data_IF_017114424898
#
_entry.id   IF_017114424898
#
_cell.length_a   1.000
_cell.length_b   1.000
_cell.length_c   1.000
_cell.angle_alpha   90.00
_cell.angle_beta   90.00
_cell.angle_gamma   90.00
#
_symmetry.space_group_name_H-M   'P 1'
#
loop_
_entity.id
_entity.type
_entity.pdbx_description
1 polymer ?
#
# COMPACT_ATOMS: atom_id res chain seq x y z
N UNK A 1 -70.28 -2.86 10.78
CA UNK A 1 -69.55 -2.65 9.66
C UNK A 1 -68.57 -1.30 9.60
N UNK A 2 -67.41 -1.64 8.71
CA UNK A 2 -66.63 -0.77 8.31
C UNK A 2 -65.22 -0.19 9.32
N UNK A 3 -64.35 -0.93 9.48
CA UNK A 3 -63.05 -0.45 9.73
C UNK A 3 -61.78 -1.78 9.15
N UNK A 4 -61.87 -2.26 8.83
CA UNK A 4 -61.35 -2.88 8.31
C UNK A 4 -60.86 -3.14 6.62
N UNK A 5 -60.63 -1.63 5.68
CA UNK A 5 -60.45 -1.97 4.60
C UNK A 5 -59.72 -0.85 4.59
N UNK A 6 -59.00 -0.12 5.01
CA UNK A 6 -57.27 0.83 4.86
C UNK A 6 -56.18 0.23 5.28
N UNK A 7 -55.82 -0.84 5.80
CA UNK A 7 -54.47 -1.02 5.74
C UNK A 7 -53.97 -2.10 4.82
N UNK A 8 -54.88 -2.62 4.31
CA UNK A 8 -54.36 -3.05 3.23
C UNK A 8 -53.81 -2.52 1.69
N UNK A 9 -53.88 -1.36 1.06
CA UNK A 9 -53.28 -0.36 0.37
C UNK A 9 -52.36 0.03 0.31
N UNK A 10 -51.80 0.41 1.93
CA UNK A 10 -50.46 1.01 2.55
C UNK A 10 -49.33 -0.11 2.03
N UNK A 11 -49.40 -1.05 2.32
CA UNK A 11 -48.33 -2.18 2.21
C UNK A 11 -47.98 -2.27 0.12
N UNK A 12 -49.10 -2.26 0.01
CA UNK A 12 -48.65 -2.92 -1.47
C UNK A 12 -48.37 -1.32 -2.23
N UNK A 13 -47.97 -0.04 -1.94
CA UNK A 13 -47.01 0.76 -2.56
C UNK A 13 -45.81 1.08 -2.18
N UNK A 14 -45.52 -0.21 -1.24
CA UNK A 14 -44.03 -0.27 -0.44
C UNK A 14 -43.04 -0.95 -1.41
N UNK A 15 -43.32 -1.59 -2.26
CA UNK A 15 -42.73 -3.24 -2.74
C UNK A 15 -42.06 -2.17 -4.04
N UNK A 16 -41.68 -0.99 -4.96
CA UNK A 16 -41.68 -1.02 -6.08
C UNK A 16 -40.84 0.07 -6.19
N UNK A 17 -39.94 0.55 -4.87
CA UNK A 17 -39.49 1.61 -5.30
C UNK A 17 -37.24 0.84 -5.09
N UNK A 18 -37.07 -0.59 -5.05
CA UNK A 18 -36.00 -1.07 -5.48
C UNK A 18 -34.81 -0.43 -6.85
N UNK A 19 -35.32 0.89 -6.91
CA UNK A 19 -33.75 1.47 -8.05
C UNK A 19 -32.78 0.77 -8.03
N UNK A 20 -32.10 -0.37 -8.31
CA UNK A 20 -30.81 -0.61 -8.04
C UNK A 20 -29.91 0.68 -8.83
N UNK A 21 -29.41 1.45 -8.04
CA UNK A 21 -28.04 2.55 -8.39
C UNK A 21 -26.93 1.56 -9.10
N UNK A 22 -26.85 1.40 -10.16
CA UNK A 22 -25.97 0.92 -10.54
C UNK A 22 -25.28 1.75 -10.61
N UNK A 23 -23.80 1.51 -9.88
CA UNK A 23 -22.56 2.39 -9.28
C UNK A 23 -21.71 2.56 -10.56
N UNK A 24 -21.73 3.84 -11.38
CA UNK A 24 -21.39 4.22 -12.72
C UNK A 24 -19.72 4.97 -12.52
N UNK A 25 -18.93 4.59 -12.86
CA UNK A 25 -16.89 5.26 -12.37
C UNK A 25 -17.18 6.25 -13.83
N UNK A 26 -17.29 7.42 -13.82
CA UNK A 26 -16.53 7.97 -14.89
C UNK A 26 -14.85 8.33 -14.44
N UNK A 27 -14.42 8.82 -16.07
CA UNK A 27 -12.85 9.08 -15.70
C UNK A 27 -12.62 10.18 -16.42
N UNK A 28 -11.57 11.40 -15.46
CA UNK A 28 -11.39 12.69 -15.78
C UNK A 28 -9.85 12.35 -16.09
N UNK A 29 -9.38 13.52 -16.82
CA UNK A 29 -7.90 14.27 -16.61
C UNK A 29 -7.68 15.41 -15.24
N UNK A 30 -6.51 15.66 -14.55
CA UNK A 30 -6.54 16.28 -13.80
C UNK A 30 -5.67 17.71 -14.66
N UNK A 31 -5.42 18.53 -13.84
CA UNK A 31 -4.59 19.59 -14.37
C UNK A 31 -3.02 19.05 -14.78
N UNK A 32 -2.57 17.95 -14.08
CA UNK A 32 -1.47 17.48 -14.55
C UNK A 32 -1.63 16.58 -15.41
N UNK A 33 -2.68 15.88 -16.24
CA UNK A 33 -2.79 15.14 -17.17
C UNK A 33 -2.92 13.62 -16.16
N UNK A 34 -2.81 13.55 -14.71
CA UNK A 34 -3.40 11.55 -15.04
C UNK A 34 -4.87 12.27 -14.43
N UNK A 35 -5.25 10.13 -14.69
CA UNK A 35 -6.60 9.89 -14.65
C UNK A 35 -7.27 9.92 -13.12
N UNK A 36 -8.49 10.70 -12.73
CA UNK A 36 -9.29 10.48 -11.75
C UNK A 36 -10.82 9.82 -12.17
N UNK A 37 -11.20 9.06 -10.82
CA UNK A 37 -12.11 7.99 -11.26
C UNK A 37 -13.02 8.83 -9.83
N UNK A 38 -14.04 9.28 -10.46
CA UNK A 38 -15.26 9.82 -9.44
C UNK A 38 -16.47 8.66 -9.53
N UNK A 39 -17.53 8.63 -8.54
CA UNK A 39 -18.37 8.13 -8.74
C UNK A 39 -19.39 8.99 -8.95
N UNK A 40 -19.54 10.24 -9.45
CA UNK A 40 -19.94 11.40 -9.78
C UNK A 40 -19.88 11.93 -11.21
N UNK A 41 -20.83 12.42 -12.08
CA UNK A 41 -20.45 12.97 -13.20
C UNK A 41 -20.00 14.21 -12.97
N UNK A 42 -18.53 14.33 -14.05
CA UNK A 42 -18.37 15.89 -13.75
C UNK A 42 -17.56 16.19 -15.45
N UNK A 43 -17.69 17.66 -15.41
CA UNK A 43 -18.08 18.40 -16.58
C UNK A 43 -16.79 17.81 -17.33
N UNK A 44 -16.94 17.37 -18.42
CA UNK A 44 -15.79 16.54 -19.08
C UNK A 44 -15.37 15.31 -18.76
N UNK A 45 -15.94 14.33 -18.39
CA UNK A 45 -16.13 13.06 -17.35
C UNK A 45 -16.64 11.90 -18.73
N UNK A 46 -15.60 11.01 -18.89
CA UNK A 46 -16.33 9.87 -19.65
C UNK A 46 -16.40 8.79 -18.82
N UNK A 47 -17.59 7.81 -19.60
CA UNK A 47 -18.02 6.80 -18.79
C UNK A 47 -17.13 5.63 -19.19
N UNK A 48 -16.47 4.79 -17.84
CA UNK A 48 -15.51 3.70 -18.19
C UNK A 48 -16.46 2.79 -18.00
N UNK A 49 -16.44 2.05 -18.92
CA UNK A 49 -17.45 0.53 -19.40
C UNK A 49 -16.19 -0.66 -18.83
N UNK A 50 -16.64 -0.80 -17.46
CA UNK A 50 -15.74 -1.99 -17.11
C UNK A 50 -16.48 -2.92 -17.90
N UNK A 51 -15.35 -4.42 -17.79
CA UNK A 51 -15.73 -5.31 -17.78
C UNK A 51 -16.95 -6.45 -16.84
N UNK A 52 -17.82 -7.10 -17.25
CA UNK A 52 -18.24 -8.02 -15.92
C UNK A 52 -17.33 -8.34 -15.59
N UNK A 53 -17.48 -8.33 -13.83
CA UNK A 53 -16.75 -9.11 -12.90
C UNK A 53 -16.84 -10.38 -12.74
N UNK A 54 -15.41 -11.08 -13.24
CA UNK A 54 -15.68 -12.65 -13.22
C UNK A 54 -15.54 -13.02 -11.48
N UNK A 55 -16.70 -13.14 -11.16
CA UNK A 55 -17.18 -13.34 -9.73
C UNK A 55 -16.68 -14.86 -10.18
N UNK A 56 -15.72 -15.58 -9.95
CA UNK A 56 -15.81 -17.14 -9.00
C UNK A 56 -16.34 -17.44 -8.20
N UNK A 57 -17.38 -18.46 -8.06
CA UNK A 57 -17.70 -19.11 -7.04
C UNK A 57 -16.73 -19.13 -5.49
N UNK A 58 -16.66 -18.67 -4.68
CA UNK A 58 -16.02 -19.42 -3.45
C UNK A 58 -15.93 -20.93 -3.76
N UNK A 59 -14.75 -21.36 -3.44
CA UNK A 59 -14.60 -22.87 -3.28
C UNK A 59 -15.45 -23.54 -1.80
N UNK A 60 -15.96 -24.40 -2.74
CA UNK A 60 -16.48 -25.37 -1.08
C UNK A 60 -15.74 -25.34 0.13
N UNK A 61 -15.62 -24.76 1.72
CA UNK A 61 -14.66 -25.39 2.52
C UNK A 61 -13.60 -26.41 2.08
N UNK A 62 -12.71 -26.53 1.25
CA UNK A 62 -11.75 -27.86 1.50
C UNK A 62 -11.37 -28.30 2.72
N UNK A 63 -12.05 -29.61 2.75
CA UNK A 63 -11.26 -30.77 3.90
C UNK A 63 -9.41 -30.91 2.66
N UNK A 64 -8.81 -31.26 3.77
CA UNK A 64 -7.47 -31.61 3.46
C UNK A 64 -7.36 -33.03 4.11
N UNK A 65 -6.41 -33.74 3.75
CA UNK A 65 -4.99 -33.35 2.80
C UNK A 65 -4.87 -34.37 1.61
N UNK A 66 -3.97 -33.49 1.14
CA UNK A 66 -2.82 -34.17 -0.20
C UNK A 66 -2.97 -35.26 -1.14
N UNK A 67 -2.78 -34.59 -2.29
CA UNK A 67 -2.20 -34.97 -3.57
C UNK A 67 -1.28 -34.51 -4.69
N UNK A 68 -0.21 -34.61 -5.05
CA UNK A 68 1.22 -33.82 -5.11
C UNK A 68 1.38 -34.47 -6.82
N UNK A 69 0.24 -33.59 -7.89
CA UNK A 69 1.22 -33.78 -9.35
C UNK A 69 1.17 -31.86 -9.99
N UNK A 70 2.48 -31.89 -10.42
CA UNK A 70 2.87 -30.71 -11.20
C UNK A 70 2.66 -30.11 -12.75
N UNK A 71 1.86 -29.32 -12.74
CA UNK A 71 2.03 -28.53 -13.97
C UNK A 71 2.98 -27.37 -14.38
N UNK A 72 3.24 -27.05 -15.64
CA UNK A 72 3.92 -26.43 -16.55
C UNK A 72 3.26 -24.97 -16.69
N UNK A 73 4.67 -24.08 -17.43
CA UNK A 73 3.91 -22.85 -17.64
C UNK A 73 2.74 -22.97 -18.36
N UNK A 74 1.99 -21.31 -19.02
CA UNK A 74 2.75 -20.83 -19.84
C UNK A 74 3.33 -19.46 -20.09
N UNK A 75 4.39 -18.65 -19.96
CA UNK A 75 4.52 -17.77 -21.00
C UNK A 75 3.60 -16.35 -21.02
N UNK A 76 3.68 -15.58 -20.60
CA UNK A 76 3.26 -13.82 -21.10
C UNK A 76 4.11 -12.93 -20.77
N UNK A 77 4.64 -13.12 -22.38
CA UNK A 77 5.41 -11.50 -22.75
C UNK A 77 4.45 -10.40 -22.68
N UNK A 78 5.65 -9.70 -21.81
CA UNK A 78 5.80 -8.09 -22.66
C UNK A 78 4.52 -6.87 -22.75
N UNK A 79 4.31 -6.22 -21.48
CA UNK A 79 4.41 -5.21 -21.86
C UNK A 79 5.55 -4.07 -21.56
N UNK A 80 5.92 -3.01 -22.56
CA UNK A 80 6.71 -2.45 -22.56
C UNK A 80 6.40 -0.48 -22.37
N UNK A 81 7.20 -0.02 -21.46
CA UNK A 81 6.69 1.40 -21.79
C UNK A 81 7.81 2.35 -20.75
N UNK A 82 8.98 2.01 -20.20
CA UNK A 82 9.63 3.28 -20.62
C UNK A 82 8.97 4.75 -20.66
N UNK A 83 9.63 5.86 -19.81
CA UNK A 83 11.06 5.88 -19.71
C UNK A 83 11.40 6.20 -18.15
N UNK A 84 12.51 6.15 -17.88
CA UNK A 84 13.24 7.07 -16.22
C UNK A 84 14.23 6.84 -15.66
N UNK A 85 14.99 5.09 -15.91
CA UNK A 85 16.18 5.04 -14.97
C UNK A 85 16.76 3.54 -15.87
N UNK A 86 17.32 3.80 -17.23
CA UNK A 86 18.16 2.83 -17.33
C UNK A 86 19.25 3.04 -17.92
N UNK A 87 19.89 3.38 -16.62
CA UNK A 87 21.29 3.33 -15.94
C UNK A 87 20.84 2.90 -14.66
N UNK A 88 21.06 1.88 -14.18
CA UNK A 88 22.28 1.07 -13.87
C UNK A 88 22.00 -0.37 -13.95
N UNK A 89 22.94 -1.20 -15.30
CA UNK A 89 22.88 -2.84 -14.87
C UNK A 89 24.16 -2.72 -14.45
N UNK A 90 24.46 -1.66 -13.09
CA UNK A 90 25.99 -1.37 -12.56
C UNK A 90 26.02 -2.55 -11.68
N UNK A 91 26.96 -3.48 -12.15
CA UNK A 91 27.80 -4.06 -11.55
C UNK A 91 27.82 -3.42 -9.66
N UNK A 92 26.69 -4.55 -8.96
CA UNK A 92 26.23 -3.83 -7.59
C UNK A 92 27.48 -3.53 -6.83
N UNK A 93 27.99 -2.75 -6.89
CA UNK A 93 29.36 -2.17 -5.90
C UNK A 93 29.00 -1.65 -4.38
N UNK A 94 30.33 -2.12 -3.99
CA UNK A 94 30.19 -1.80 -2.31
C UNK A 94 29.58 -0.45 -1.63
N UNK A 95 30.31 0.63 -2.55
CA UNK A 95 29.43 2.47 -2.58
C UNK A 95 28.07 2.32 -3.70
N UNK A 96 27.70 1.59 -4.53
CA UNK A 96 25.97 1.49 -4.82
C UNK A 96 24.88 1.32 -3.88
N UNK A 97 25.91 0.19 -3.00
CA UNK A 97 25.31 -0.43 -1.80
C UNK A 97 25.22 0.59 -0.91
N UNK A 98 25.98 1.48 -0.83
CA UNK A 98 25.98 2.82 0.34
C UNK A 98 24.90 3.54 0.44
N UNK A 99 24.90 4.23 -1.24
CA UNK A 99 24.18 4.76 -1.26
C UNK A 99 22.62 4.53 -1.70
N UNK A 100 22.40 3.01 -1.87
CA UNK A 100 20.94 2.38 -1.91
C UNK A 100 20.57 2.74 -0.43
N UNK A 101 21.34 2.60 0.73
CA UNK A 101 21.05 2.55 2.01
C UNK A 101 21.09 4.04 2.66
N UNK A 102 21.82 5.36 2.09
CA UNK A 102 21.48 6.53 2.12
C UNK A 102 19.97 6.61 1.72
N UNK A 103 19.86 6.73 0.68
CA UNK A 103 18.46 7.26 0.01
C UNK A 103 17.48 6.22 0.58
N UNK A 104 17.56 5.19 0.99
CA UNK A 104 16.79 4.49 1.90
C UNK A 104 16.46 5.10 3.39
N UNK A 105 17.21 5.80 4.53
CA UNK A 105 17.36 6.16 4.93
C UNK A 105 16.80 7.41 4.75
N UNK A 106 16.83 8.39 3.74
CA UNK A 106 15.92 9.21 3.67
C UNK A 106 14.68 9.56 3.38
N UNK A 107 14.50 8.38 2.44
CA UNK A 107 12.90 8.39 2.53
C UNK A 107 11.87 7.81 3.56
N UNK A 108 12.65 7.23 4.83
CA UNK A 108 12.21 6.45 5.97
C UNK A 108 11.98 7.85 6.37
N UNK A 109 13.37 8.71 6.46
CA UNK A 109 12.94 9.87 7.44
C UNK A 109 11.79 11.22 7.24
N UNK A 110 11.32 10.81 5.73
CA UNK A 110 10.56 11.83 4.96
C UNK A 110 9.42 11.25 5.34
N UNK A 111 8.98 9.64 5.58
CA UNK A 111 7.62 9.30 6.16
C UNK A 111 7.52 8.72 7.49
N UNK A 112 8.89 9.49 8.43
CA UNK A 112 8.81 9.47 9.85
C UNK A 112 8.47 10.38 10.25
N UNK A 113 9.04 11.46 9.60
CA UNK A 113 8.80 12.96 10.43
C UNK A 113 7.18 13.35 10.56
N UNK A 114 6.50 13.35 9.61
CA UNK A 114 5.39 13.65 10.12
C UNK A 114 4.54 12.68 10.90
N UNK A 115 4.57 11.68 11.34
CA UNK A 115 4.01 11.15 12.13
C UNK A 115 5.10 11.22 13.57
N UNK A 116 5.81 11.44 13.39
CA UNK A 116 6.93 12.22 14.86
C UNK A 116 6.64 13.08 15.47
N UNK A 117 5.95 14.38 14.68
CA UNK A 117 5.42 15.42 14.45
C UNK A 117 4.03 14.95 15.42
N UNK A 118 3.32 14.11 14.62
CA UNK A 118 2.01 13.95 15.38
C UNK A 118 2.09 13.37 16.93
N UNK A 119 3.17 12.47 16.95
CA UNK A 119 3.34 12.07 18.46
C UNK A 119 4.16 12.95 19.01
N UNK A 120 4.27 14.02 18.90
CA UNK A 120 4.90 15.12 19.65
C UNK A 120 3.73 16.25 19.97
N UNK A 121 2.80 16.39 18.95
CA UNK A 121 1.46 16.78 19.26
C UNK A 121 0.70 16.06 20.02
N UNK A 122 0.43 14.90 19.82
CA UNK A 122 -0.16 14.09 21.01
C UNK A 122 0.13 14.08 22.41
N UNK A 123 1.64 13.82 22.43
CA UNK A 123 2.34 13.85 23.73
C UNK A 123 2.29 15.27 24.55
N UNK A 124 1.86 16.09 23.48
CA UNK A 124 1.70 18.00 24.09
C UNK A 124 0.52 17.96 25.33
N UNK A 125 -0.69 17.51 24.26
CA UNK A 125 -1.65 17.52 24.25
C UNK A 125 -2.81 16.79 25.15
N UNK A 126 -2.33 15.80 24.79
CA UNK A 126 -3.28 14.56 26.16
C UNK A 126 -2.26 13.67 27.03
N UNK A 127 -0.95 14.24 27.20
CA UNK A 127 0.12 14.18 28.54
C UNK A 127 0.26 15.46 28.88
N UNK A 128 0.01 16.14 28.74
CA UNK A 128 0.10 17.80 29.46
C UNK A 128 1.60 17.82 29.72
N UNK A 129 2.39 17.66 29.12
CA UNK A 129 4.17 17.33 28.69
C UNK A 129 4.54 19.08 28.29
N UNK A 130 5.69 19.39 28.25
CA UNK A 130 6.39 20.70 27.52
C UNK A 130 6.90 19.81 26.44
N UNK A 131 6.73 21.01 25.55
CA UNK A 131 6.90 20.62 24.02
C UNK A 131 8.76 20.05 23.74
N UNK A 132 9.44 20.70 24.65
CA UNK A 132 10.81 20.19 24.45
C UNK A 132 11.41 18.47 24.77
N UNK A 133 10.15 18.38 25.95
CA UNK A 133 10.50 17.14 26.41
C UNK A 133 9.56 16.00 25.50
N UNK A 134 8.62 16.00 24.69
CA UNK A 134 7.92 15.75 23.96
C UNK A 134 8.90 15.34 22.57
N UNK A 135 9.35 16.49 22.59
CA UNK A 135 10.29 16.41 21.03
C UNK A 135 11.97 15.29 21.42
N UNK A 136 12.52 15.57 22.76
CA UNK A 136 13.53 14.90 23.13
C UNK A 136 12.96 13.34 23.43
N UNK A 137 11.61 13.21 23.57
CA UNK A 137 10.89 11.77 24.00
C UNK A 137 11.08 10.89 22.64
N UNK A 138 10.62 11.97 21.53
CA UNK A 138 10.54 11.73 19.96
C UNK A 138 11.50 11.12 19.31
N UNK A 139 12.53 11.31 19.93
CA UNK A 139 13.95 11.64 19.22
C UNK A 139 13.81 10.21 18.32
N UNK A 140 14.06 9.23 18.42
CA UNK A 140 13.96 7.70 18.34
C UNK A 140 12.59 7.38 17.56
N UNK A 141 11.89 8.00 17.53
CA UNK A 141 10.51 7.76 16.73
C UNK A 141 10.68 6.89 15.44
N UNK A 142 10.51 5.74 15.11
CA UNK A 142 10.29 4.81 14.38
C UNK A 142 11.96 4.27 14.02
N UNK A 143 12.44 4.23 14.92
CA UNK A 143 13.87 3.36 15.01
C UNK A 143 13.73 2.10 15.39
N UNK A 144 14.81 1.39 15.03
CA UNK A 144 14.52 -0.10 15.68
C UNK A 144 14.48 -0.24 17.46
N UNK A 145 13.84 -0.74 18.11
CA UNK A 145 14.19 -1.21 19.26
C UNK A 145 14.59 -2.31 20.04
N UNK A 146 14.87 -2.68 20.93
CA UNK A 146 15.09 -4.51 21.67
C UNK A 146 13.78 -4.59 22.31
N UNK A 147 13.12 -5.78 21.88
CA UNK A 147 11.87 -6.36 22.80
C UNK A 147 12.04 -7.04 24.03
N UNK A 148 11.48 -6.67 24.92
CA UNK A 148 11.43 -6.95 25.76
C UNK A 148 11.77 -8.53 26.23
N UNK A 149 11.37 -9.89 25.27
CA UNK A 149 12.07 -11.27 24.95
C UNK A 149 13.41 -11.09 24.28
N UNK A 150 13.97 -10.40 24.36
CA UNK A 150 15.00 -10.75 23.09
C UNK A 150 14.74 -10.28 21.58
N UNK A 151 15.86 -10.52 20.85
CA UNK A 151 15.56 -9.88 19.16
C UNK A 151 15.61 -8.08 19.42
N UNK A 152 15.25 -8.22 17.86
CA UNK A 152 15.12 -6.26 17.69
C UNK A 152 13.58 -6.11 16.74
N UNK A 153 12.56 -5.23 17.11
CA UNK A 153 12.24 -4.73 16.39
C UNK A 153 12.47 -3.75 15.49
N UNK A 154 11.88 -4.25 13.61
CA UNK A 154 12.37 -4.01 12.55
C UNK A 154 11.60 -2.44 12.83
N UNK A 155 12.41 -1.29 12.64
CA UNK A 155 12.17 0.37 12.91
C UNK A 155 11.37 0.20 11.30
N UNK A 156 10.36 1.53 11.71
CA UNK A 156 9.44 2.03 10.44
C UNK A 156 9.83 2.00 9.03
N UNK A 157 9.24 1.73 8.13
CA UNK A 157 9.41 1.92 6.70
C UNK A 157 10.54 1.47 6.00
N UNK A 158 10.95 0.13 6.86
CA UNK A 158 11.91 -0.75 5.90
C UNK A 158 11.59 -1.33 5.02
N UNK A 159 10.16 -1.65 4.54
CA UNK A 159 9.21 -2.36 3.65
C UNK A 159 9.21 -1.11 1.94
N UNK A 160 10.16 0.19 2.05
CA UNK A 160 9.56 0.78 1.13
C UNK A 160 10.52 -0.04 -0.15
N UNK A 161 10.48 -0.05 -1.74
CA UNK A 161 11.02 -0.46 -2.58
C UNK A 161 12.67 -0.32 -2.02
N UNK A 162 13.25 1.13 -2.03
CA UNK A 162 14.76 1.27 -2.28
C UNK A 162 15.15 0.74 -0.98
N UNK A 163 14.49 0.43 0.17
CA UNK A 163 15.14 0.07 1.74
C UNK A 163 14.97 -1.83 1.44
N UNK A 164 14.13 -2.42 0.38
CA UNK A 164 14.06 -4.35 0.16
C UNK A 164 16.01 -4.26 -0.52
N UNK A 165 15.60 -3.38 -1.59
CA UNK A 165 17.35 -3.30 -2.03
C UNK A 165 18.62 -2.47 -1.53
N UNK A 166 18.31 -1.94 -1.19
CA UNK A 166 19.17 -1.75 0.04
C UNK A 166 19.93 -2.83 0.64
N UNK A 167 18.83 -3.00 1.81
CA UNK A 167 18.91 -4.33 2.52
C UNK A 167 19.43 -5.52 2.14
N UNK A 168 19.28 -5.64 0.69
CA UNK A 168 19.62 -7.48 -0.29
C UNK A 168 20.46 -7.17 -0.40
N UNK A 169 21.30 -5.68 -1.20
CA UNK A 169 22.85 -5.36 -1.72
C UNK A 169 23.74 -5.47 -0.34
N UNK A 170 22.90 -4.84 1.48
CA UNK A 170 24.03 -5.18 2.42
C UNK A 170 24.04 -6.75 2.44
N UNK A 171 23.32 -7.21 2.88
CA UNK A 171 23.15 -8.72 2.81
C UNK A 171 24.08 -9.55 1.56
N UNK A 172 23.74 -9.22 0.67
CA UNK A 172 24.94 -9.55 -0.55
C UNK A 172 26.01 -9.87 -0.07
N UNK A 173 26.95 -8.43 -0.02
CA UNK A 173 28.19 -7.64 0.86
C UNK A 173 28.71 -8.57 1.56
N UNK A 174 28.07 -8.79 2.60
CA UNK A 174 27.93 -9.62 4.24
C UNK A 174 28.30 -10.92 3.82
N UNK A 175 27.52 -11.17 2.93
CA UNK A 175 27.77 -13.23 2.56
C UNK A 175 29.14 -13.05 1.44
N UNK A 176 29.56 -12.19 0.86
CA UNK A 176 30.25 -12.28 -0.38
C UNK A 176 31.59 -10.52 0.10
N UNK A 177 32.13 -10.78 0.97
CA UNK A 177 33.27 -9.89 1.38
C UNK A 177 34.17 -9.84 0.56
N UNK A 178 34.71 -10.58 -0.02
CA UNK A 178 35.95 -10.35 -0.76
C UNK A 178 35.31 -9.60 -2.32
N UNK A 179 34.19 -9.36 -2.74
CA UNK A 179 33.19 -9.55 -4.03
C UNK A 179 33.88 -7.88 -4.14
N UNK A 180 34.21 -6.90 -3.67
CA UNK A 180 34.48 -5.11 -3.24
C UNK A 180 35.54 -5.22 -3.55
N UNK A 181 36.65 -6.20 -3.95
CA UNK A 181 37.97 -5.70 -4.23
C UNK A 181 38.78 -5.38 -5.71
N UNK A 182 38.18 -5.42 -6.12
CA UNK A 182 38.20 -5.50 -8.11
C UNK A 182 37.92 -4.11 -8.26
N UNK A 183 39.13 -3.57 -7.92
CA UNK A 183 39.46 -2.01 -8.70
C UNK A 183 40.13 -2.45 -10.04
#
# INVERSE_FOLDING_TARGET
MKAISLFSSIILLSLLLETGVMAQIYETVDDQGNPVFSDTPSLGSEKVDLPAANIADAPPPSQSPAEVVPMSQPEQRAQKGETGKNQVAEELTRSGALELMEECQKQREENIAPLREQAIENCVTNRRRDRAHCESFNRTFGNARPRAGGGMIRGMFWELPVCKEAVSAEKYFRMNPSSGSRN
#
